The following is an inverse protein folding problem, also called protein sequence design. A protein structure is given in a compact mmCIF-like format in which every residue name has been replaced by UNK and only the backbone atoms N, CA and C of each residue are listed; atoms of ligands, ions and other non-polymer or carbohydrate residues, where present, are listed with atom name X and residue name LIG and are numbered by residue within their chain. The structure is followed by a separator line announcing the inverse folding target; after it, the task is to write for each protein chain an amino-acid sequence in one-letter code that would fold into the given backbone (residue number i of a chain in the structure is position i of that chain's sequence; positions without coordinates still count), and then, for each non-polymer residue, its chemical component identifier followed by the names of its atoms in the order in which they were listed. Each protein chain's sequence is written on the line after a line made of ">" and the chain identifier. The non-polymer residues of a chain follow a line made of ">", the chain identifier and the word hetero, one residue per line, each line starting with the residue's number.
data_IF_369818843543
#
_entry.id   IF_369818843543
#
_cell.length_a   1.000
_cell.length_b   1.000
_cell.length_c   1.000
_cell.angle_alpha   90.00
_cell.angle_beta   90.00
_cell.angle_gamma   90.00
#
_symmetry.space_group_name_H-M   'P 1'
#
loop_
_entity.id
_entity.type
_entity.pdbx_description
1 polymer ?
#
# COMPACT_ATOMS: atom_id res chain seq x y z
N UNK A 1 -3.54 -12.13 -15.03
CA UNK A 1 -4.02 -12.90 -13.68
C UNK A 1 -5.52 -12.74 -13.79
N UNK A 2 -6.32 -12.68 -12.70
CA UNK A 2 -7.67 -12.51 -12.22
C UNK A 2 -8.33 -11.11 -12.83
N UNK A 3 -9.76 -11.11 -13.41
CA UNK A 3 -10.32 -9.93 -13.27
C UNK A 3 -11.36 -9.32 -12.30
N UNK A 4 -10.73 -8.20 -11.38
CA UNK A 4 -11.58 -7.92 -10.36
C UNK A 4 -11.55 -6.94 -10.46
N UNK A 5 -11.41 -5.93 -11.47
CA UNK A 5 -11.58 -4.25 -10.81
C UNK A 5 -12.70 -3.86 -10.83
N UNK A 6 -12.64 -2.63 -10.08
CA UNK A 6 -14.15 -2.08 -9.44
C UNK A 6 -14.63 -3.18 -8.66
N UNK A 7 -14.70 -4.27 -8.10
CA UNK A 7 -14.96 -5.18 -7.34
C UNK A 7 -15.43 -5.32 -6.09
N UNK A 8 -16.35 -5.13 -5.38
CA UNK A 8 -16.30 -5.50 -3.53
C UNK A 8 -16.25 -6.34 -3.16
N UNK A 9 -14.36 -6.57 -2.78
CA UNK A 9 -13.99 -7.21 -1.89
C UNK A 9 -13.52 -6.96 -0.20
N UNK A 10 -15.33 -6.28 0.61
CA UNK A 10 -14.54 -5.75 2.02
C UNK A 10 -14.42 -6.75 2.65
N UNK A 11 -13.87 -7.00 3.75
CA UNK A 11 -14.04 -7.61 4.50
C UNK A 11 -14.00 -9.22 3.65
N UNK A 12 -13.42 -9.39 2.81
CA UNK A 12 -13.23 -11.03 2.28
C UNK A 12 -12.20 -11.46 2.56
N UNK A 13 -12.45 -12.79 3.07
CA UNK A 13 -11.18 -13.65 3.55
C UNK A 13 -10.09 -14.09 2.10
N UNK A 14 -8.97 -13.21 1.87
CA UNK A 14 -8.18 -14.25 1.03
C UNK A 14 -6.84 -14.24 1.75
N UNK A 15 -6.36 -14.91 2.73
CA UNK A 15 -5.22 -15.09 3.29
C UNK A 15 -4.34 -16.03 2.39
N UNK A 16 -3.25 -16.08 1.86
CA UNK A 16 -2.05 -16.84 0.85
C UNK A 16 -2.73 -16.65 -0.20
N UNK A 17 -3.58 -15.97 -0.69
CA UNK A 17 -4.00 -16.16 -2.15
C UNK A 17 -2.64 -15.61 -2.67
N UNK A 18 -2.89 -16.75 -4.39
CA UNK A 18 -2.08 -16.15 -5.09
C UNK A 18 -2.50 -15.45 -6.12
N UNK A 19 -2.25 -14.07 -6.22
CA UNK A 19 -3.08 -12.74 -7.25
C UNK A 19 -1.86 -12.72 -8.26
N UNK A 20 -1.39 -13.30 -8.57
CA UNK A 20 -0.08 -13.09 -10.03
C UNK A 20 -0.78 -12.44 -11.24
N UNK A 21 -0.22 -11.01 -11.37
CA UNK A 21 -0.71 -10.52 -12.59
C UNK A 21 -2.28 -10.09 -12.87
N UNK A 22 -2.77 -9.79 -11.11
CA UNK A 22 -4.56 -9.32 -11.15
C UNK A 22 -4.98 -8.62 -11.53
N UNK A 23 -5.47 -7.74 -12.07
CA UNK A 23 -6.45 -6.89 -11.96
C UNK A 23 -7.28 -6.06 -11.18
N UNK A 24 -6.94 -5.54 -10.37
CA UNK A 24 -7.73 -4.80 -9.16
C UNK A 24 -8.07 -3.47 -9.22
N UNK A 25 -7.46 -2.68 -9.92
CA UNK A 25 -7.80 -1.44 -10.42
C UNK A 25 -9.05 -1.01 -10.07
N UNK A 26 -9.13 0.29 -8.98
CA UNK A 26 -10.09 0.53 -8.81
C UNK A 26 -11.14 -0.32 -7.47
N UNK A 27 -10.88 -1.32 -6.97
CA UNK A 27 -11.18 -2.54 -6.44
C UNK A 27 -11.54 -2.15 -5.17
N UNK A 28 -12.50 -2.13 -4.31
CA UNK A 28 -12.63 -2.17 -2.49
C UNK A 28 -12.42 -3.49 -1.77
N UNK A 29 -10.89 -3.03 -1.26
CA UNK A 29 -10.54 -3.97 -0.07
C UNK A 29 -10.77 -4.23 1.21
N UNK A 30 -11.45 -2.66 1.15
CA UNK A 30 -11.28 -2.26 2.62
C UNK A 30 -11.80 -3.44 4.25
N UNK A 31 -10.97 -3.22 4.81
CA UNK A 31 -10.88 -4.46 5.80
C UNK A 31 -10.77 -5.84 5.53
N UNK A 32 -10.23 -6.03 4.18
CA UNK A 32 -10.16 -7.66 3.87
C UNK A 32 -8.73 -8.09 4.41
N UNK A 33 -8.78 -9.68 4.54
CA UNK A 33 -8.00 -10.52 5.25
C UNK A 33 -7.17 -10.90 4.30
N UNK A 34 -5.54 -10.05 3.83
CA UNK A 34 -4.71 -10.54 2.95
C UNK A 34 -3.41 -10.90 3.16
N UNK A 35 -3.28 -11.64 4.88
CA UNK A 35 -1.74 -11.94 4.80
C UNK A 35 -1.27 -12.98 3.86
N UNK A 36 -0.38 -12.32 3.82
CA UNK A 36 1.06 -13.76 2.66
C UNK A 36 -0.14 -13.74 1.39
N UNK A 37 -0.62 -12.38 0.81
CA UNK A 37 -0.93 -12.66 -0.76
C UNK A 37 -0.14 -12.00 -1.37
N UNK A 38 -0.18 -12.89 -2.30
CA UNK A 38 0.80 -12.56 -3.61
C UNK A 38 0.36 -11.61 -4.91
N UNK A 39 0.53 -10.20 -4.57
CA UNK A 39 0.35 -9.42 -5.84
C UNK A 39 0.92 -9.01 -6.61
N UNK A 40 1.94 -9.77 -7.20
CA UNK A 40 3.34 -9.93 -8.03
C UNK A 40 2.78 -9.29 -9.61
N UNK A 41 3.23 -8.45 -10.67
CA UNK A 41 2.68 -8.00 -11.47
C UNK A 41 1.38 -7.26 -11.60
N UNK A 42 0.90 -6.99 -10.52
CA UNK A 42 -0.88 -6.90 -10.34
C UNK A 42 -0.84 -5.19 -10.80
N UNK A 43 -1.95 -4.91 -11.51
CA UNK A 43 -2.71 -3.48 -11.58
C UNK A 43 -3.57 -3.23 -10.33
N UNK A 44 -3.36 -2.90 -9.92
CA UNK A 44 -4.11 -2.14 -8.28
C UNK A 44 -4.31 -0.87 -8.12
N UNK A 45 -4.11 -0.22 -9.27
CA UNK A 45 -4.22 1.46 -9.23
C UNK A 45 -5.46 1.86 -8.74
N UNK A 46 -5.67 3.09 -7.87
CA UNK A 46 -6.52 3.10 -7.30
C UNK A 46 -7.60 2.64 -6.33
N UNK A 47 -6.70 1.45 -6.10
CA UNK A 47 -7.53 0.34 -5.09
C UNK A 47 -7.48 0.97 -3.65
N UNK A 48 -8.32 0.58 -3.33
CA UNK A 48 -8.98 0.45 -1.48
C UNK A 48 -8.74 -0.51 -0.45
N UNK A 49 -7.28 -0.50 0.39
CA UNK A 49 -6.94 -1.37 1.18
C UNK A 49 -6.97 -0.67 2.61
N UNK A 50 -8.08 0.81 2.73
CA UNK A 50 -8.13 0.84 4.34
C UNK A 50 -8.10 -0.37 5.12
N UNK A 51 -7.48 -0.14 6.15
CA UNK A 51 -7.95 -1.15 7.35
C UNK A 51 -7.67 -2.71 7.19
N UNK A 52 -7.30 -2.81 5.74
CA UNK A 52 -6.97 -4.25 5.43
C UNK A 52 -5.97 -4.82 6.00
N UNK A 53 -5.96 -6.21 6.30
CA UNK A 53 -4.07 -6.82 6.92
C UNK A 53 -4.08 -7.52 5.84
N UNK A 54 -2.32 -7.16 5.41
CA UNK A 54 -1.47 -7.26 4.01
C UNK A 54 -0.37 -7.87 4.87
N UNK A 55 -0.37 -7.95 6.00
CA UNK A 55 1.02 -9.04 6.95
C UNK A 55 1.77 -9.78 5.78
N UNK A 56 3.14 -9.61 5.48
CA UNK A 56 3.39 -10.67 4.69
C UNK A 56 3.38 -10.72 2.84
N UNK A 57 2.63 -9.64 2.70
CA UNK A 57 1.88 -9.60 1.34
C UNK A 57 3.31 -9.08 0.39
N UNK A 58 3.26 -9.47 -0.81
CA UNK A 58 4.56 -9.24 -1.65
C UNK A 58 4.03 -8.54 -3.07
N UNK A 59 4.39 -6.82 -3.14
CA UNK A 59 3.48 -6.13 -4.23
C UNK A 59 4.65 -6.08 -5.72
N UNK A 60 5.92 -6.89 -5.50
CA UNK A 60 6.84 -7.36 -6.52
C UNK A 60 6.53 -7.20 -8.31
N UNK A 61 6.67 -5.69 -8.42
CA UNK A 61 6.30 -5.19 -9.90
C UNK A 61 4.91 -4.50 -10.12
N UNK A 62 3.99 -4.98 -9.02
CA UNK A 62 2.85 -4.22 -8.72
C UNK A 62 3.07 -2.47 -9.01
N UNK A 63 1.52 -2.16 -9.49
CA UNK A 63 1.04 -0.97 -9.97
C UNK A 63 0.77 -0.21 -8.77
N UNK A 64 0.93 0.36 -7.62
CA UNK A 64 0.25 1.07 -6.33
C UNK A 64 -0.16 2.51 -6.95
N UNK A 65 -0.55 3.11 -8.01
CA UNK A 65 -0.56 4.53 -8.23
C UNK A 65 -1.96 4.89 -7.75
N UNK A 66 -2.24 6.08 -6.95
CA UNK A 66 -3.26 6.34 -6.29
C UNK A 66 -4.21 5.41 -5.14
N UNK A 67 -3.27 3.97 -4.44
CA UNK A 67 -3.57 2.88 -3.55
C UNK A 67 -4.03 3.65 -2.27
N UNK A 68 -4.97 3.58 -1.55
CA UNK A 68 -5.00 3.92 -0.29
C UNK A 68 -5.22 2.71 0.66
N UNK A 69 -3.83 2.91 1.40
CA UNK A 69 -3.34 2.15 2.48
C UNK A 69 -3.29 2.59 3.61
N UNK A 70 -4.11 3.27 3.81
CA UNK A 70 -4.48 4.25 5.35
C UNK A 70 -4.94 3.12 6.24
N UNK A 71 -4.39 2.68 7.61
CA UNK A 71 -4.51 1.91 8.62
C UNK A 71 -4.64 0.21 8.31
N UNK A 72 -3.91 0.52 6.87
CA UNK A 72 -3.40 -0.76 6.35
C UNK A 72 -2.62 -1.84 7.59
N UNK A 73 -2.48 -3.06 7.98
CA UNK A 73 -1.32 -3.68 8.52
C UNK A 73 -0.50 -4.11 7.32
N UNK A 74 0.52 -3.43 7.07
CA UNK A 74 1.83 -3.83 6.46
C UNK A 74 2.99 -4.78 6.77
N UNK A 75 2.95 -4.90 8.11
CA UNK A 75 4.06 -5.63 8.70
C UNK A 75 4.71 -6.98 7.87
N UNK A 76 5.65 -6.51 7.57
CA UNK A 76 6.62 -8.13 7.15
C UNK A 76 5.71 -7.70 5.17
N UNK A 77 5.36 -6.89 4.85
CA UNK A 77 5.19 -6.37 3.44
C UNK A 77 6.41 -6.09 2.74
N UNK A 78 6.33 -7.04 1.53
CA UNK A 78 7.47 -6.26 0.40
C UNK A 78 6.85 -5.55 -0.69
N UNK A 79 7.68 -4.22 -0.44
CA UNK A 79 7.45 -2.92 -1.41
C UNK A 79 8.70 -2.58 -2.48
N UNK A 80 10.11 -3.74 -2.35
CA UNK A 80 11.19 -3.27 -2.81
C UNK A 80 11.37 -3.14 -4.19
N UNK A 81 10.50 -4.31 -5.42
CA UNK A 81 10.52 -3.68 -6.69
C UNK A 81 8.93 -3.11 -6.95
N UNK A 82 8.00 -2.45 -6.06
CA UNK A 82 6.32 -2.06 -6.89
C UNK A 82 7.14 -1.12 -8.20
N UNK A 83 6.75 -1.28 -9.33
CA UNK A 83 6.87 -0.47 -10.46
C UNK A 83 6.79 0.99 -10.07
N UNK A 84 5.46 1.37 -9.19
CA UNK A 84 5.22 2.87 -8.68
C UNK A 84 3.88 3.05 -7.78
N UNK A 85 4.19 3.84 -6.66
CA UNK A 85 3.45 4.70 -5.65
C UNK A 85 3.11 5.64 -5.66
N UNK A 86 3.23 6.13 -7.29
CA UNK A 86 2.43 7.39 -7.11
C UNK A 86 1.21 7.79 -6.73
N UNK A 87 1.13 8.48 -5.74
CA UNK A 87 -0.14 9.20 -4.90
C UNK A 87 -0.75 8.36 -4.08
N UNK A 88 -0.10 7.04 -3.94
CA UNK A 88 -0.62 6.20 -2.77
C UNK A 88 -0.37 7.05 -1.79
N UNK A 89 -0.82 6.53 -0.56
CA UNK A 89 -1.58 6.56 0.57
C UNK A 89 -1.26 5.69 1.68
N UNK A 90 -0.32 6.21 2.56
CA UNK A 90 0.07 5.21 3.69
C UNK A 90 0.09 5.53 4.93
N UNK A 91 -0.83 6.85 4.96
CA UNK A 91 -1.01 7.59 6.74
C UNK A 91 -2.05 6.45 7.63
N UNK A 92 -1.03 6.42 9.15
CA UNK A 92 -1.81 5.33 10.19
C UNK A 92 -1.20 3.69 9.42
N UNK A 93 -0.73 3.33 8.17
CA UNK A 93 -0.55 1.86 8.12
C UNK A 93 1.08 1.54 9.06
N UNK A 94 0.74 0.32 9.56
CA UNK A 94 1.50 -0.12 9.98
C UNK A 94 2.42 -1.39 9.80
N UNK A 95 4.27 -1.18 9.77
CA UNK A 95 4.90 -2.33 9.70
C UNK A 95 5.67 -1.43 8.38
N UNK A 96 5.96 -0.21 8.65
CA UNK A 96 6.52 0.88 7.22
C UNK A 96 8.10 0.68 7.05
N UNK A 97 8.77 0.47 8.94
CA UNK A 97 10.00 0.52 9.43
C UNK A 97 11.41 -0.67 8.26
N UNK A 98 10.88 -1.25 7.51
CA UNK A 98 11.48 -1.66 6.63
C UNK A 98 11.85 -1.86 5.28
N UNK A 99 10.75 -0.32 4.88
CA UNK A 99 10.85 -0.07 3.32
C UNK A 99 10.40 1.19 3.08
N UNK A 100 10.25 2.04 4.24
CA UNK A 100 10.07 3.21 4.06
C UNK A 100 11.40 4.12 3.51
N UNK A 101 12.66 4.32 4.25
CA UNK A 101 13.72 4.89 3.45
C UNK A 101 13.60 4.71 1.69
N UNK A 102 14.07 3.58 1.43
CA UNK A 102 13.26 2.90 0.61
C UNK A 102 12.54 4.16 -0.78
N UNK A 103 11.54 3.74 0.40
CA UNK A 103 10.50 4.19 -0.52
C UNK A 103 10.50 5.81 -0.84
N UNK A 104 11.04 6.69 0.31
CA UNK A 104 11.41 7.91 0.56
C UNK A 104 12.73 8.39 -0.48
N UNK A 105 13.61 7.38 -1.04
CA UNK A 105 14.74 7.99 -1.83
C UNK A 105 14.07 7.91 -3.67
N UNK A 106 12.83 7.04 -3.74
CA UNK A 106 12.44 7.46 -5.04
C UNK A 106 12.09 8.46 -5.59
N UNK A 107 12.10 9.09 -6.92
CA UNK A 107 11.75 10.47 -7.30
C UNK A 107 10.88 11.72 -7.13
N UNK A 108 11.42 12.51 -6.74
CA UNK A 108 9.91 14.05 -6.37
C UNK A 108 8.85 13.55 -7.01
N UNK A 109 9.09 13.76 -8.47
CA UNK A 109 7.66 13.58 -9.36
C UNK A 109 6.75 12.29 -9.20
N UNK A 110 7.43 11.18 -8.41
CA UNK A 110 6.48 9.83 -8.11
C UNK A 110 5.96 10.49 -6.56
N UNK A 111 7.34 11.46 -6.06
CA UNK A 111 6.43 11.08 -4.14
C UNK A 111 5.10 12.31 -3.84
N UNK A 112 5.70 13.10 -4.95
CA UNK A 112 4.94 14.19 -4.66
C UNK A 112 3.48 14.73 -5.48
N UNK A 113 2.97 13.17 -6.19
CA UNK A 113 1.67 12.89 -7.03
C UNK A 113 0.80 13.55 -5.84
N UNK A 114 0.02 13.78 -6.13
CA UNK A 114 -1.63 14.65 -5.43
C UNK A 114 -2.53 13.44 -5.14
N UNK A 115 -2.74 12.82 -4.34
CA UNK A 115 -4.05 12.45 -3.87
C UNK A 115 -4.96 12.87 -3.89
N UNK A 116 -6.41 13.25 -4.61
CA UNK A 116 -7.43 14.02 -4.29
C UNK A 116 -8.12 13.54 -3.11
N UNK A 117 -8.43 12.13 -2.79
CA UNK A 117 -8.70 11.26 -1.65
C UNK A 117 -8.46 11.59 -0.42
N UNK A 118 -7.11 11.30 -0.55
CA UNK A 118 -6.40 11.57 0.94
C UNK A 118 -6.33 13.37 1.31
N UNK A 119 -6.16 13.85 0.69
CA UNK A 119 -5.77 15.35 0.37
C UNK A 119 -3.92 15.37 0.70
N UNK A 120 -2.90 14.87 0.41
CA UNK A 120 -2.33 14.37 0.54
C UNK A 120 -1.01 14.29 -0.47
N UNK A 121 -0.20 14.11 -0.87
CA UNK A 121 0.94 13.32 -1.48
C UNK A 121 1.27 11.95 -0.97
N UNK A 122 1.98 11.08 -1.66
CA UNK A 122 2.72 9.95 -1.59
C UNK A 122 4.22 10.25 -0.41
N UNK A 123 4.64 10.91 -0.37
CA UNK A 123 5.53 11.68 0.58
C UNK A 123 4.88 12.24 1.70
N UNK A 124 4.22 13.47 1.73
CA UNK A 124 3.70 13.61 3.13
C UNK A 124 2.97 12.31 3.64
N UNK A 125 2.19 11.28 3.33
CA UNK A 125 1.68 10.44 4.18
C UNK A 125 2.76 9.66 4.14
N UNK A 126 3.91 8.97 3.90
CA UNK A 126 4.82 8.53 4.24
C UNK A 126 5.93 9.36 5.29
N UNK A 127 5.98 10.55 5.49
CA UNK A 127 6.28 11.37 6.42
C UNK A 127 6.14 11.52 7.92
N UNK A 128 4.46 11.30 7.39
CA UNK A 128 2.98 11.50 8.70
C UNK A 128 3.97 10.80 10.06
N UNK A 129 3.31 11.09 10.80
CA UNK A 129 3.23 10.51 12.34
C UNK A 129 2.57 9.66 11.99
N UNK A 130 3.56 7.80 12.73
CA UNK A 130 2.56 7.08 12.88
C UNK A 130 1.52 7.24 14.11
N UNK A 131 0.50 5.91 13.78
CA UNK A 131 -0.50 5.43 14.39
C UNK A 131 0.16 5.88 16.00
N UNK A 132 1.37 5.44 16.40
CA UNK A 132 2.17 5.26 17.29
C UNK A 132 2.49 6.73 17.97
N UNK A 133 2.55 7.55 17.21
CA UNK A 133 3.10 8.82 17.18
C UNK A 133 4.72 9.36 17.44
N UNK A 134 5.03 8.25 16.21
CA UNK A 134 6.73 8.47 15.90
C UNK A 134 6.80 9.38 14.70
N UNK A 135 8.01 10.43 14.71
CA UNK A 135 8.32 10.92 13.82
C UNK A 135 9.67 9.91 12.27
N UNK A 136 9.45 10.15 11.66
CA UNK A 136 11.12 9.79 10.97
C UNK A 136 12.33 11.01 11.55
N UNK A 137 13.15 9.58 11.73
CA UNK A 137 14.65 10.00 12.53
C UNK A 137 14.64 11.12 13.53
N UNK A 138 13.53 10.55 14.43
CA UNK A 138 13.71 10.66 16.40
C UNK A 138 14.63 9.80 16.86
N UNK A 139 15.81 9.77 17.11
CA UNK A 139 16.84 9.03 17.92
C UNK A 139 15.19 8.05 19.17
N UNK A 140 16.06 7.06 18.68
CA UNK A 140 15.46 6.11 19.76
C UNK A 140 15.96 6.12 21.31
N UNK A 141 15.30 6.86 22.05
CA UNK A 141 15.76 7.18 23.35
C UNK A 141 15.23 5.68 24.47
#
# INVERSE_FOLDING_TARGET
>A
GAFLNTADLRGMDLRGAFLLGVYLSGADCRGALMQDTGFANGDLRRSRFCGALLTGSRFAYAQLEGCDFRAADLRGADFSAVESIAGAVFTGALGWEDWRDELLSRPCQELDCWNRLARCTTRESLEAIDAHGNTPGGPHG
#
